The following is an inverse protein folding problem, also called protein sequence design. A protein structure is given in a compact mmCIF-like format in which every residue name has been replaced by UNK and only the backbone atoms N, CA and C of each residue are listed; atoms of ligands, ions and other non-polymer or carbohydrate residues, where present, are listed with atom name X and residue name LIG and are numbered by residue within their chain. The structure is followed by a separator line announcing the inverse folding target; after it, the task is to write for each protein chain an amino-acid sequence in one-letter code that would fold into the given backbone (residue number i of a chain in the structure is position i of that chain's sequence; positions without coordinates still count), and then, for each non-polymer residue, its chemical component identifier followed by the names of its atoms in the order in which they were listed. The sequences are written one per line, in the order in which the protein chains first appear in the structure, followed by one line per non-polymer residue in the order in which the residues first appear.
data_IF_181131279399
#
_entry.id   IF_181131279399
#
_cell.length_a   1.000
_cell.length_b   1.000
_cell.length_c   1.000
_cell.angle_alpha   90.00
_cell.angle_beta   90.00
_cell.angle_gamma   90.00
#
_symmetry.space_group_name_H-M   'P 1'
#
loop_
_entity.id
_entity.type
_entity.pdbx_description
1 polymer ?
#
# COMPACT_ATOMS: atom_id res chain seq x y z
N UNK A 1 48.91 51.68 -50.25
CA UNK A 1 47.23 51.64 -49.29
C UNK A 1 46.95 50.07 -49.79
N UNK A 2 47.24 49.44 -48.70
CA UNK A 2 47.15 48.02 -48.17
C UNK A 2 45.45 47.31 -47.94
N UNK A 3 44.94 47.39 -48.58
CA UNK A 3 43.70 46.48 -48.01
C UNK A 3 43.81 45.21 -47.54
N UNK A 4 43.02 45.08 -45.82
CA UNK A 4 43.43 44.03 -45.60
C UNK A 4 41.96 43.27 -45.35
N UNK A 5 41.83 42.07 -45.70
CA UNK A 5 40.90 41.25 -45.73
C UNK A 5 40.70 40.64 -44.60
N UNK A 6 39.53 40.92 -44.07
CA UNK A 6 38.92 39.85 -42.32
C UNK A 6 38.30 38.61 -43.58
N UNK A 7 38.61 37.64 -43.01
CA UNK A 7 37.94 36.34 -43.44
C UNK A 7 37.24 35.80 -42.11
N UNK A 8 35.50 36.15 -41.94
CA UNK A 8 34.91 35.76 -40.71
C UNK A 8 34.44 34.18 -41.39
N UNK A 9 35.05 33.70 -40.01
CA UNK A 9 34.97 32.39 -40.01
C UNK A 9 33.83 31.96 -39.06
N UNK A 10 32.89 31.00 -40.03
CA UNK A 10 31.29 31.14 -39.42
C UNK A 10 31.40 29.67 -38.52
N UNK A 11 31.54 29.20 -37.63
CA UNK A 11 31.63 28.11 -36.80
C UNK A 11 29.81 27.37 -36.42
N UNK A 12 29.48 27.18 -37.36
CA UNK A 12 28.00 26.09 -36.95
C UNK A 12 28.97 25.36 -35.89
N UNK A 13 28.17 25.54 -34.73
CA UNK A 13 27.49 24.56 -33.31
C UNK A 13 26.40 23.78 -33.65
N UNK A 14 26.13 22.63 -34.02
CA UNK A 14 25.87 21.67 -34.15
C UNK A 14 25.64 21.46 -32.89
N UNK A 15 24.64 21.99 -32.59
CA UNK A 15 23.86 21.53 -30.54
C UNK A 15 22.67 20.46 -31.47
N UNK A 16 24.04 18.88 -30.93
CA UNK A 16 22.60 18.08 -31.15
C UNK A 16 22.10 17.78 -30.21
N UNK A 17 20.83 18.21 -29.95
CA UNK A 17 19.99 17.63 -29.09
C UNK A 17 19.59 16.16 -28.46
N UNK A 18 20.47 16.02 -27.37
CA UNK A 18 20.26 14.68 -26.84
C UNK A 18 18.67 15.24 -26.34
N UNK A 19 18.26 14.19 -26.97
CA UNK A 19 16.86 13.89 -26.66
C UNK A 19 16.98 12.46 -25.15
N UNK A 20 16.13 13.37 -23.97
CA UNK A 20 16.29 12.54 -23.18
C UNK A 20 15.80 10.84 -23.32
N UNK A 21 16.76 9.65 -23.59
CA UNK A 21 15.68 8.58 -23.35
C UNK A 21 15.25 8.80 -21.74
N UNK A 22 14.23 8.92 -22.24
CA UNK A 22 13.20 8.21 -21.00
C UNK A 22 13.08 6.17 -20.78
N UNK A 23 14.19 6.01 -20.82
CA UNK A 23 13.76 4.84 -20.41
C UNK A 23 12.80 4.59 -19.00
N UNK A 24 12.02 4.14 -19.45
CA UNK A 24 10.38 4.21 -18.57
C UNK A 24 10.85 2.90 -17.93
N UNK A 25 11.72 3.02 -16.72
CA UNK A 25 11.76 1.73 -15.71
C UNK A 25 9.92 1.85 -15.31
N UNK A 26 9.96 0.36 -15.99
CA UNK A 26 8.83 0.45 -15.35
C UNK A 26 8.74 -0.70 -14.07
N UNK A 27 8.59 0.33 -12.78
CA UNK A 27 8.36 -0.06 -11.75
C UNK A 27 7.67 -1.17 -11.28
N UNK A 28 8.81 -2.21 -11.07
CA UNK A 28 8.02 -2.99 -10.45
C UNK A 28 7.11 -3.39 -9.80
N UNK A 29 6.31 -3.69 -10.16
CA UNK A 29 4.66 -3.83 -9.10
C UNK A 29 4.72 -4.49 -7.86
N UNK A 30 4.60 -3.96 -6.77
CA UNK A 30 4.63 -4.66 -5.56
C UNK A 30 4.21 -5.57 -5.12
N UNK A 31 4.75 -6.18 -4.43
CA UNK A 31 4.49 -7.85 -4.51
C UNK A 31 3.23 -8.12 -4.14
N UNK A 32 2.20 -9.26 -4.36
CA UNK A 32 1.07 -9.22 -4.14
C UNK A 32 0.91 -9.58 -2.92
N UNK A 33 0.22 -9.53 -1.70
CA UNK A 33 -0.09 -9.56 -0.42
C UNK A 33 -1.36 -10.22 -0.57
N UNK A 34 -1.85 -11.26 0.66
CA UNK A 34 -2.59 -12.17 1.16
C UNK A 34 -2.73 -11.50 2.60
N UNK A 35 -3.97 -11.32 2.97
CA UNK A 35 -3.87 -10.64 4.50
C UNK A 35 -3.47 -12.02 5.62
N UNK A 36 -3.30 -13.13 4.98
CA UNK A 36 -2.91 -14.48 5.49
C UNK A 36 -1.27 -14.63 5.20
N UNK A 37 -0.77 -13.94 4.53
CA UNK A 37 0.56 -13.72 4.30
C UNK A 37 1.51 -12.69 5.08
N UNK A 38 0.02 -11.48 5.27
CA UNK A 38 0.60 -10.16 6.24
C UNK A 38 0.53 -11.30 7.29
N UNK A 39 -0.36 -11.99 8.09
CA UNK A 39 -0.54 -12.61 9.14
C UNK A 39 0.40 -13.61 9.65
N UNK A 40 0.57 -14.18 8.35
CA UNK A 40 1.81 -15.68 8.76
C UNK A 40 3.63 -15.21 8.76
N UNK A 41 3.60 -14.00 9.40
CA UNK A 41 5.35 -13.21 9.44
C UNK A 41 5.46 -13.81 10.83
N UNK A 42 4.36 -14.12 11.68
CA UNK A 42 3.90 -14.05 12.95
C UNK A 42 4.93 -15.71 13.19
N UNK A 43 6.02 -15.54 14.33
CA UNK A 43 6.92 -16.44 14.75
C UNK A 43 6.27 -17.91 15.02
N UNK A 44 6.28 -19.18 14.40
CA UNK A 44 6.07 -20.11 15.42
C UNK A 44 5.97 -20.22 16.89
N UNK A 45 7.42 -19.62 17.34
CA UNK A 45 7.05 -19.58 19.02
C UNK A 45 6.28 -18.76 19.30
N UNK A 46 5.53 -17.91 18.73
CA UNK A 46 4.76 -16.53 19.25
C UNK A 46 3.38 -17.49 19.84
N UNK A 47 2.71 -17.97 20.91
CA UNK A 47 1.46 -18.21 21.19
C UNK A 47 0.44 -16.52 21.42
N UNK A 48 -0.89 -16.41 20.90
CA UNK A 48 -1.36 -16.12 21.13
C UNK A 48 -2.34 -16.50 21.78
N UNK A 49 -2.40 -17.29 22.70
CA UNK A 49 -3.05 -17.61 23.23
C UNK A 49 -2.45 -18.40 24.90
N UNK A 50 -3.16 -18.46 26.37
CA UNK A 50 -2.31 -19.13 26.85
C UNK A 50 -3.70 -19.90 27.54
N UNK A 51 -3.44 -20.89 27.96
CA UNK A 51 -5.43 -22.10 27.76
C UNK A 51 -6.10 -21.40 27.34
N UNK A 52 -6.75 -20.52 27.97
CA UNK A 52 -8.44 -19.83 27.04
C UNK A 52 -8.42 -18.76 26.79
N UNK A 53 -7.18 -17.89 27.63
CA UNK A 53 -7.05 -16.52 27.55
C UNK A 53 -6.02 -15.97 26.65
N UNK A 54 -6.67 -14.67 26.22
CA UNK A 54 -5.43 -14.01 24.88
C UNK A 54 -4.47 -13.38 25.73
N UNK A 55 -2.86 -14.21 25.43
CA UNK A 55 -1.93 -13.81 26.03
C UNK A 55 -1.16 -12.47 25.40
N UNK A 56 -1.44 -11.25 26.84
CA UNK A 56 -1.05 -10.27 26.30
C UNK A 56 0.23 -9.70 25.35
N UNK A 57 1.25 -10.86 26.03
CA UNK A 57 2.87 -10.85 25.30
C UNK A 57 2.63 -11.20 24.49
N UNK A 58 2.34 -12.42 23.93
CA UNK A 58 1.68 -13.03 22.53
C UNK A 58 1.58 -11.98 21.47
N UNK A 59 0.59 -11.54 21.92
CA UNK A 59 0.03 -10.24 20.88
C UNK A 59 1.08 -9.42 20.68
N UNK A 60 1.62 -8.56 21.79
CA UNK A 60 2.65 -7.78 21.33
C UNK A 60 3.40 -8.43 20.58
N UNK A 61 4.45 -9.51 20.85
CA UNK A 61 5.52 -9.93 19.87
C UNK A 61 4.72 -10.62 18.37
N UNK A 62 3.49 -10.35 18.36
CA UNK A 62 3.40 -10.64 16.75
C UNK A 62 2.59 -9.10 16.30
N UNK A 63 2.77 -8.07 17.01
CA UNK A 63 2.49 -7.33 17.02
C UNK A 63 3.78 -6.65 15.91
N UNK A 64 4.73 -7.17 16.83
CA UNK A 64 6.19 -6.26 16.49
C UNK A 64 6.41 -7.30 15.00
N UNK A 65 6.43 -8.54 14.96
CA UNK A 65 6.88 -9.48 13.72
C UNK A 65 5.81 -8.69 12.59
N UNK A 66 4.16 -8.77 12.26
CA UNK A 66 3.54 -7.83 11.76
C UNK A 66 4.66 -6.55 11.23
N UNK A 67 4.28 -5.07 11.73
CA UNK A 67 4.98 -4.23 11.57
C UNK A 67 6.60 -4.11 11.56
N UNK A 68 7.43 -5.00 11.31
CA UNK A 68 8.32 -5.29 10.86
C UNK A 68 8.43 -5.51 9.57
N UNK A 69 7.79 -6.45 9.08
CA UNK A 69 7.21 -7.24 8.02
C UNK A 69 6.37 -5.95 6.96
N UNK A 70 5.52 -5.40 7.75
CA UNK A 70 4.51 -4.96 6.78
C UNK A 70 4.35 -3.52 6.81
N UNK A 71 4.84 -2.51 8.10
CA UNK A 71 4.41 -1.29 8.08
C UNK A 71 5.32 -0.29 7.28
N UNK A 72 4.97 0.41 6.73
CA UNK A 72 5.71 1.31 5.45
C UNK A 72 6.62 0.53 3.94
N UNK A 73 5.91 -0.77 3.90
CA UNK A 73 6.37 -1.16 2.26
C UNK A 73 4.66 -0.94 1.77
N UNK A 74 5.49 -0.84 0.22
CA UNK A 74 4.32 -1.15 -0.73
C UNK A 74 3.69 -2.44 -0.90
N UNK A 75 1.99 -2.55 -1.00
CA UNK A 75 1.53 -3.83 -1.18
C UNK A 75 0.38 -3.85 -2.10
N UNK A 76 0.13 -4.97 -2.59
CA UNK A 76 -0.99 -5.22 -3.34
C UNK A 76 -2.33 -5.86 -2.58
N UNK A 77 -3.54 -5.60 -2.21
CA UNK A 77 -4.33 -6.32 -1.62
C UNK A 77 -5.46 -6.42 -2.63
N UNK A 78 -6.31 -7.68 -2.78
CA UNK A 78 -7.40 -8.32 -3.32
C UNK A 78 -8.44 -7.86 -2.05
N UNK A 79 -9.48 -7.21 -2.31
CA UNK A 79 -10.71 -6.50 -1.24
C UNK A 79 -11.63 -6.46 -1.63
N UNK A 80 -12.59 -7.38 -0.79
CA UNK A 80 -14.49 -7.03 -0.80
C UNK A 80 -14.72 -5.95 -0.28
N UNK A 81 -15.41 -4.69 -1.39
CA UNK A 81 -15.69 -3.44 -1.21
C UNK A 81 -17.20 -4.15 -0.10
N UNK A 82 -16.50 -3.55 1.33
CA UNK A 82 -18.12 -3.66 2.59
C UNK A 82 -18.50 -2.18 2.37
N UNK A 83 -17.50 -0.64 2.10
CA UNK A 83 -17.70 0.28 2.59
C UNK A 83 -16.72 1.03 1.66
N UNK A 84 -17.54 2.06 0.90
CA UNK A 84 -17.41 2.92 0.34
C UNK A 84 -17.62 4.36 0.83
N UNK A 85 -17.01 5.30 1.15
CA UNK A 85 -17.71 7.11 1.71
C UNK A 85 -16.36 7.99 1.26
N UNK A 86 -17.37 9.20 0.99
CA UNK A 86 -16.08 10.27 1.11
C UNK A 86 -15.37 10.66 2.42
N UNK A 87 -14.07 10.81 2.58
CA UNK A 87 -13.00 10.85 3.93
C UNK A 87 -12.62 12.04 3.17
N UNK A 88 -12.55 13.15 4.16
CA UNK A 88 -12.14 14.42 3.95
C UNK A 88 -11.01 14.75 5.31
N UNK A 89 -10.55 13.71 5.62
CA UNK A 89 -9.35 14.53 7.17
C UNK A 89 -8.10 13.39 6.47
N UNK A 90 -7.21 14.72 6.60
CA UNK A 90 -5.43 14.69 6.43
C UNK A 90 -5.27 14.65 5.06
N UNK A 91 -6.03 15.10 4.42
CA UNK A 91 -6.07 15.66 2.84
C UNK A 91 -6.15 14.12 2.03
N UNK A 92 -7.25 13.52 2.66
CA UNK A 92 -7.59 12.34 1.74
C UNK A 92 -8.92 12.80 1.57
N UNK A 93 -9.79 11.68 0.26
CA UNK A 93 -10.71 12.24 -0.49
C UNK A 93 -11.56 11.29 -0.37
N UNK A 94 -11.60 9.65 -0.47
CA UNK A 94 -11.93 8.73 -0.40
C UNK A 94 -11.75 7.72 0.82
N UNK A 95 -12.52 6.68 0.88
CA UNK A 95 -11.96 5.38 1.64
C UNK A 95 -12.76 4.30 1.21
N UNK A 96 -11.85 3.11 1.19
CA UNK A 96 -12.86 1.51 0.94
C UNK A 96 -12.14 0.96 2.17
N UNK A 97 -13.56 0.32 2.92
CA UNK A 97 -13.67 -1.09 3.72
C UNK A 97 -13.71 -2.30 3.56
N UNK A 98 -12.92 -3.10 3.47
CA UNK A 98 -13.56 -4.61 3.54
C UNK A 98 -13.85 -5.06 4.48
N UNK A 99 -14.92 -6.21 4.42
CA UNK A 99 -15.51 -6.59 5.83
C UNK A 99 -14.27 -7.00 6.63
N UNK A 100 -15.06 -7.23 7.98
CA UNK A 100 -14.41 -7.54 9.07
C UNK A 100 -14.54 -8.70 9.41
N UNK A 101 -13.18 -9.76 8.74
CA UNK A 101 -13.51 -11.38 9.10
C UNK A 101 -12.49 -11.85 10.06
N UNK A 102 -12.35 -13.16 9.71
CA UNK A 102 -10.99 -13.29 10.93
C UNK A 102 -10.07 -14.05 10.14
N UNK A 103 -8.49 -14.15 9.97
CA UNK A 103 -7.41 -14.87 9.57
C UNK A 103 -7.00 -15.74 10.51
N UNK A 104 -6.64 -16.64 10.29
CA UNK A 104 -6.05 -17.48 11.12
C UNK A 104 -4.06 -17.29 11.23
N UNK A 105 -3.74 -17.42 12.68
CA UNK A 105 -2.46 -16.69 13.32
C UNK A 105 -2.14 -17.52 14.14
N UNK A 106 -1.06 -18.83 14.03
CA UNK A 106 -0.55 -19.52 14.65
C UNK A 106 -1.39 -20.62 15.72
N UNK A 107 -2.41 -21.19 14.87
CA UNK A 107 -3.55 -22.33 15.31
C UNK A 107 -4.70 -21.26 15.86
N UNK A 108 -4.75 -20.39 16.50
CA UNK A 108 -5.96 -19.68 16.29
C UNK A 108 -6.58 -18.63 15.50
N UNK A 109 -7.98 -18.07 15.47
CA UNK A 109 -8.29 -17.01 14.84
C UNK A 109 -8.19 -15.95 15.42
N UNK A 110 -8.00 -14.66 14.78
CA UNK A 110 -8.09 -13.25 14.74
C UNK A 110 -8.72 -12.58 13.83
N UNK A 111 -9.79 -11.43 14.79
CA UNK A 111 -10.28 -10.26 14.03
C UNK A 111 -9.30 -9.62 12.71
N UNK A 112 -9.76 -9.51 11.59
CA UNK A 112 -9.03 -8.09 10.82
C UNK A 112 -9.94 -7.24 10.17
N UNK A 113 -9.17 -5.85 10.25
CA UNK A 113 -10.01 -4.56 9.44
C UNK A 113 -9.07 -3.99 8.46
N UNK A 114 -9.32 -3.47 7.56
CA UNK A 114 -8.47 -2.68 6.23
C UNK A 114 -9.38 -1.93 6.09
N UNK A 115 -8.52 -0.77 5.83
CA UNK A 115 -8.98 0.19 5.65
C UNK A 115 -7.91 0.89 3.99
N UNK A 116 -8.62 1.07 2.84
CA UNK A 116 -7.77 1.93 1.87
C UNK A 116 -8.06 3.68 1.64
N UNK A 117 -7.25 4.54 1.79
CA UNK A 117 -7.42 5.89 1.71
C UNK A 117 -7.29 6.29 0.11
N UNK A 118 -7.81 6.82 -0.60
CA UNK A 118 -7.19 7.82 -1.62
C UNK A 118 -7.64 9.06 -1.61
N UNK A 119 -6.31 9.56 -3.16
CA UNK A 119 -6.52 11.30 -2.77
C UNK A 119 -7.35 11.55 -3.67
N UNK A 120 -7.71 12.63 -3.52
CA UNK A 120 -9.10 13.34 -4.36
C UNK A 120 -9.59 13.44 -5.74
N UNK A 121 -7.60 13.17 -6.21
CA UNK A 121 -7.84 13.07 -7.37
C UNK A 121 -8.37 11.60 -8.07
N UNK A 122 -7.86 10.85 -7.44
CA UNK A 122 -8.46 9.02 -8.03
C UNK A 122 -10.31 8.70 -7.57
N UNK A 123 -10.96 10.44 -7.64
CA UNK A 123 -12.23 10.18 -8.02
C UNK A 123 -12.59 9.16 -9.36
N UNK A 124 -12.01 9.68 -10.36
CA UNK A 124 -12.75 8.86 -11.63
C UNK A 124 -12.07 7.70 -11.53
N UNK A 125 -11.15 6.85 -10.96
CA UNK A 125 -10.71 5.90 -10.97
C UNK A 125 -11.95 4.83 -10.04
N UNK A 126 -12.25 5.96 -9.37
CA UNK A 126 -13.52 4.93 -8.35
C UNK A 126 -14.74 5.10 -8.30
N UNK A 127 -15.28 5.67 -9.50
CA UNK A 127 -16.41 5.48 -9.87
C UNK A 127 -16.97 4.11 -10.86
N UNK A 128 -15.85 3.18 -10.88
CA UNK A 128 -16.31 1.75 -11.35
C UNK A 128 -16.39 1.37 -10.07
N UNK A 129 -15.96 1.74 -8.64
CA UNK A 129 -15.69 1.09 -8.03
C UNK A 129 -17.38 0.81 -7.05
N UNK A 130 -18.04 -0.50 -6.92
CA UNK A 130 -19.20 -0.81 -5.90
C UNK A 130 -19.64 -1.07 -4.75
N UNK A 131 -20.29 -1.61 -4.25
CA UNK A 131 -20.97 -2.02 -2.66
C UNK A 131 -20.37 -3.83 -3.33
N UNK A 132 -19.66 -4.57 -2.23
CA UNK A 132 -19.72 -6.23 -2.94
C UNK A 132 -19.00 -6.31 -3.96
N UNK A 133 -18.35 -5.28 -4.84
CA UNK A 133 -17.43 -5.60 -5.72
C UNK A 133 -16.17 -5.98 -5.17
N UNK A 134 -15.34 -6.69 -5.93
CA UNK A 134 -13.81 -7.40 -5.30
C UNK A 134 -12.75 -6.39 -6.11
N UNK A 135 -12.51 -5.90 -5.58
CA UNK A 135 -11.12 -4.85 -6.05
C UNK A 135 -9.57 -4.79 -5.88
N UNK A 136 -8.61 -5.00 -7.17
CA UNK A 136 -7.40 -4.63 -6.33
C UNK A 136 -6.74 -3.50 -6.47
N UNK A 137 -6.27 -3.97 -5.24
CA UNK A 137 -5.15 -1.67 -5.16
C UNK A 137 -3.89 -1.97 -4.62
N UNK A 138 -3.28 -1.45 -4.97
CA UNK A 138 -1.88 -1.18 -4.87
C UNK A 138 -2.02 0.04 -3.85
N UNK A 139 -0.90 0.37 -2.85
CA UNK A 139 -0.41 1.14 -2.13
C UNK A 139 0.42 0.70 -1.57
N UNK A 140 0.59 2.33 -0.29
CA UNK A 140 1.81 1.84 0.82
C UNK A 140 1.28 1.75 2.22
N UNK A 141 1.30 0.35 3.12
CA UNK A 141 0.86 -0.04 4.46
C UNK A 141 1.34 0.77 5.54
N UNK A 142 0.56 2.28 5.49
CA UNK A 142 1.04 2.73 6.30
C UNK A 142 0.15 2.49 8.04
N UNK A 143 -0.39 1.94 8.18
CA UNK A 143 -0.35 0.46 9.43
C UNK A 143 -0.70 -0.61 9.20
N UNK A 144 0.13 -1.32 10.26
CA UNK A 144 0.28 -2.48 10.01
C UNK A 144 0.42 -3.20 11.76
N UNK A 145 -0.65 -3.62 12.16
CA UNK A 145 -0.19 -3.47 13.77
C UNK A 145 -1.87 -4.76 13.94
N UNK A 146 -1.26 -5.78 14.79
CA UNK A 146 -2.27 -6.30 15.69
C UNK A 146 -2.44 -5.87 17.37
N UNK A 147 -3.34 -5.58 17.67
CA UNK A 147 -3.91 -4.85 18.69
C UNK A 147 -4.96 -5.88 19.62
N UNK A 148 -5.06 -5.45 20.95
CA UNK A 148 -6.38 -5.87 21.74
C UNK A 148 -7.96 -4.86 21.64
N UNK A 149 -8.42 -5.32 20.84
CA UNK A 149 -9.68 -4.43 20.48
C UNK A 149 -10.91 -4.84 21.21
N UNK A 150 -11.59 -4.88 22.33
CA UNK A 150 -12.84 -5.51 22.62
C UNK A 150 -12.64 -6.65 23.52
N UNK A 151 -11.44 -6.63 23.48
CA UNK A 151 -11.08 -8.00 24.16
C UNK A 151 -10.62 -9.18 23.52
N UNK A 152 -10.14 -8.99 21.70
CA UNK A 152 -10.25 -9.76 20.93
C UNK A 152 -8.61 -9.11 20.14
N UNK A 153 -7.63 -9.75 19.86
CA UNK A 153 -6.69 -9.31 19.11
C UNK A 153 -7.62 -9.21 17.65
N UNK A 154 -6.91 -8.30 17.11
CA UNK A 154 -7.64 -7.50 15.85
C UNK A 154 -5.85 -7.25 15.32
N UNK A 155 -6.06 -7.85 13.55
CA UNK A 155 -5.01 -7.22 12.63
C UNK A 155 -5.97 -5.54 12.08
N UNK A 156 -4.95 -4.75 11.68
CA UNK A 156 -5.28 -3.51 11.87
C UNK A 156 -4.83 -3.07 10.35
N UNK A 157 -5.16 -2.91 9.42
CA UNK A 157 -4.07 -2.56 7.57
C UNK A 157 -5.07 -1.29 7.22
N UNK A 158 -4.26 -0.25 7.39
CA UNK A 158 -4.29 0.83 6.67
C UNK A 158 -3.08 1.34 5.55
N UNK A 159 -3.87 1.05 3.95
CA UNK A 159 -3.22 1.35 2.59
C UNK A 159 -3.51 2.45 2.49
N UNK A 160 -2.44 3.12 2.34
CA UNK A 160 -2.50 4.80 2.08
C UNK A 160 -2.03 4.56 0.48
N UNK A 161 -2.08 6.26 0.20
CA UNK A 161 -1.98 6.46 -1.57
C UNK A 161 -2.48 5.41 -2.24
N UNK A 162 -3.73 4.68 -1.95
CA UNK A 162 -4.17 3.68 -2.37
C UNK A 162 -4.80 4.08 -3.98
N UNK A 163 -4.20 2.78 -5.18
CA UNK A 163 -5.27 3.17 -6.14
C UNK A 163 -5.75 1.97 -7.09
N UNK A 164 -6.59 2.08 -7.72
CA UNK A 164 -7.43 1.18 -8.31
C UNK A 164 -6.57 0.13 -9.22
N UNK A 165 -6.15 -0.93 -9.85
CA UNK A 165 -5.95 -1.12 -10.54
C UNK A 165 -6.87 -2.05 -11.55
N UNK A 166 -6.33 -1.37 -12.79
CA UNK A 166 -7.53 -1.90 -13.81
C UNK A 166 -7.68 -3.00 -13.99
N UNK A 167 -8.30 -3.82 -14.35
CA UNK A 167 -8.33 -5.65 -14.90
C UNK A 167 -8.42 -5.38 -16.03
#
# INVERSE_FOLDING_TARGET
MKALLLASSLLCVYAAAQQPIAVGLKLAQPPFRTIESIAAVVPDTVSLKTDDEWSVVGVEQANEAVQASALNRPARLRLKVAVFQAYKEDGWGYRIMAPDDDVPVRGTRIGYRIWAYFRPDQAEALSTVTLGSTVVLSGTLGRADIQMIDGRPKLSLDLYEAQVEQQ
#
